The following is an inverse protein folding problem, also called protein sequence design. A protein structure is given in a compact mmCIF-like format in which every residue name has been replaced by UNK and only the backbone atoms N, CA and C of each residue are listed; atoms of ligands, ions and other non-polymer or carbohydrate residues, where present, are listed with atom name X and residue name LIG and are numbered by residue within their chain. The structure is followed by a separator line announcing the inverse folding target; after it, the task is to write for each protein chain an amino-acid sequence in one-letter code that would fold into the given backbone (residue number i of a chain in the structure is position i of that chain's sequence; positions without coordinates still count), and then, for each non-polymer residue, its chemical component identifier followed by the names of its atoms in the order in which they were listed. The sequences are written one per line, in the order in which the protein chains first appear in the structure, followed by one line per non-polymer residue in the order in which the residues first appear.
data_IF_082308513694
#
_entry.id   IF_082308513694
#
_cell.length_a   1.000
_cell.length_b   1.000
_cell.length_c   1.000
_cell.angle_alpha   90.00
_cell.angle_beta   90.00
_cell.angle_gamma   90.00
#
_symmetry.space_group_name_H-M   'P 1'
#
loop_
_entity.id
_entity.type
_entity.pdbx_description
1 polymer ?
#
# COMPACT_ATOMS: atom_id res chain seq x y z
N UNK A 1 -18.54 -10.13 9.29
CA UNK A 1 -18.67 -10.92 7.93
C UNK A 1 -18.33 -11.98 7.82
N UNK A 2 -19.08 -12.62 7.21
CA UNK A 2 -18.90 -14.14 7.02
C UNK A 2 -18.89 -14.63 5.80
N UNK A 3 -17.92 -15.25 5.05
CA UNK A 3 -17.92 -15.94 3.43
C UNK A 3 -18.89 -17.12 3.36
N UNK A 4 -19.44 -17.88 4.38
CA UNK A 4 -19.93 -18.48 4.69
C UNK A 4 -21.09 -18.31 4.23
N UNK A 5 -21.78 -17.67 4.81
CA UNK A 5 -23.26 -17.16 5.09
C UNK A 5 -23.48 -16.42 3.59
N UNK A 6 -22.66 -15.90 2.76
CA UNK A 6 -22.75 -15.72 1.50
C UNK A 6 -22.60 -16.76 0.23
N UNK A 7 -22.21 -17.87 0.58
CA UNK A 7 -22.15 -19.05 -0.57
C UNK A 7 -20.60 -18.35 -1.22
N UNK A 8 -19.30 -18.06 -0.23
CA UNK A 8 -18.34 -18.11 -0.90
C UNK A 8 -17.28 -18.77 -0.17
N UNK A 9 -16.48 -19.36 -1.24
CA UNK A 9 -15.38 -19.58 -0.26
C UNK A 9 -14.33 -18.75 0.59
N UNK A 10 -14.51 -17.84 0.54
CA UNK A 10 -13.50 -16.78 1.07
C UNK A 10 -14.10 -15.11 0.42
N UNK A 11 -14.25 -14.12 1.39
CA UNK A 11 -14.19 -12.85 1.39
C UNK A 11 -13.81 -12.24 0.27
N UNK A 12 -12.05 -13.03 0.49
CA UNK A 12 -11.09 -12.23 -0.56
C UNK A 12 -9.44 -12.48 0.21
N UNK A 13 -8.47 -11.93 -0.20
CA UNK A 13 -7.69 -12.47 0.23
C UNK A 13 -6.69 -11.15 0.68
N UNK A 14 -5.21 -11.20 1.14
CA UNK A 14 -4.76 -10.30 1.88
C UNK A 14 -3.54 -10.72 1.68
N UNK A 15 -2.49 -9.70 0.65
CA UNK A 15 -1.62 -10.49 -0.16
C UNK A 15 -0.57 -9.25 0.02
N UNK A 16 0.95 -9.45 0.15
CA UNK A 16 1.78 -8.51 0.39
C UNK A 16 2.30 -7.74 -1.19
N UNK A 17 1.99 -6.06 -0.94
CA UNK A 17 2.41 -5.56 -2.08
C UNK A 17 3.94 -6.47 -3.08
N UNK A 18 4.69 -6.55 -2.32
CA UNK A 18 5.88 -7.11 -3.29
C UNK A 18 5.71 -8.19 -4.15
N UNK A 19 4.96 -9.54 -3.16
CA UNK A 19 4.76 -10.65 -3.87
C UNK A 19 3.49 -10.49 -5.52
N UNK A 20 2.69 -9.27 -5.25
CA UNK A 20 1.86 -9.39 -6.54
C UNK A 20 2.46 -8.65 -7.38
N UNK A 21 3.21 -7.70 -7.12
CA UNK A 21 4.54 -6.65 -7.94
C UNK A 21 5.62 -7.82 -8.97
N UNK A 22 5.74 -8.51 -7.74
CA UNK A 22 7.01 -9.88 -8.79
C UNK A 22 6.15 -10.67 -9.23
N UNK A 23 4.90 -11.06 -8.97
CA UNK A 23 4.11 -11.74 -9.93
C UNK A 23 3.68 -11.14 -11.47
N UNK A 24 3.42 -9.77 -11.43
CA UNK A 24 3.20 -9.18 -11.95
C UNK A 24 4.14 -8.75 -13.38
N UNK A 25 5.41 -8.44 -12.72
CA UNK A 25 6.86 -8.55 -13.28
C UNK A 25 6.81 -9.74 -13.75
N UNK A 26 7.08 -10.91 -13.70
CA UNK A 26 7.68 -12.33 -14.41
C UNK A 26 6.40 -12.26 -15.25
N UNK A 27 4.94 -11.80 -14.98
CA UNK A 27 4.29 -11.79 -15.99
C UNK A 27 4.30 -10.95 -17.35
N UNK A 28 4.56 -10.13 -17.39
CA UNK A 28 5.01 -9.03 -18.51
C UNK A 28 5.62 -9.42 -18.83
N UNK A 29 7.10 -10.16 -18.29
CA UNK A 29 8.00 -10.89 -19.37
C UNK A 29 8.18 -11.56 -20.20
N UNK A 30 6.57 -12.44 -19.62
CA UNK A 30 6.84 -13.83 -20.46
C UNK A 30 5.60 -13.53 -21.50
N UNK A 31 4.94 -11.82 -21.31
CA UNK A 31 3.74 -11.91 -22.50
C UNK A 31 5.09 -11.02 -23.67
N UNK A 32 4.86 -11.76 -24.83
CA UNK A 32 5.23 -11.48 -26.52
C UNK A 32 4.73 -10.21 -26.79
N UNK A 33 3.51 -9.65 -26.24
CA UNK A 33 2.98 -8.52 -26.94
C UNK A 33 3.49 -7.00 -25.94
N UNK A 34 4.06 -7.42 -24.57
CA UNK A 34 4.54 -6.77 -24.02
C UNK A 34 6.33 -6.11 -24.14
N UNK A 35 6.69 -4.81 -24.24
CA UNK A 35 7.85 -4.84 -24.18
C UNK A 35 8.12 -4.06 -23.02
N UNK A 36 9.42 -4.71 -22.40
CA UNK A 36 9.64 -3.44 -20.83
C UNK A 36 10.66 -3.07 -20.88
N UNK A 37 10.75 -1.53 -20.71
CA UNK A 37 11.79 -0.98 -20.65
C UNK A 37 12.31 -0.33 -19.23
N UNK A 38 13.11 -1.40 -18.67
CA UNK A 38 13.25 -1.06 -17.39
C UNK A 38 14.67 -1.09 -16.91
N UNK A 39 15.84 -0.30 -16.29
CA UNK A 39 14.81 1.14 -15.96
C UNK A 39 14.99 2.09 -16.60
N UNK A 40 14.21 2.79 -16.81
CA UNK A 40 14.20 3.58 -17.42
C UNK A 40 13.86 4.95 -17.12
N UNK A 41 14.24 6.12 -17.68
CA UNK A 41 13.58 7.29 -16.92
C UNK A 41 13.04 8.54 -18.17
N UNK A 42 11.41 8.82 -18.17
CA UNK A 42 11.51 9.90 -19.09
C UNK A 42 11.42 11.04 -18.83
N UNK A 43 12.13 11.94 -19.73
CA UNK A 43 12.50 13.03 -19.64
C UNK A 43 11.73 14.09 -20.19
N UNK A 44 10.98 13.39 -21.58
CA UNK A 44 9.90 14.47 -22.45
C UNK A 44 8.76 13.58 -22.54
N UNK A 45 7.56 14.85 -22.70
CA UNK A 45 6.45 13.87 -23.23
C UNK A 45 5.81 14.96 -23.91
N UNK A 46 6.08 15.11 -25.75
CA UNK A 46 4.86 15.62 -26.75
C UNK A 46 3.97 14.96 -27.26
N UNK A 47 3.21 15.60 -26.98
CA UNK A 47 1.61 15.54 -27.70
C UNK A 47 1.21 16.02 -28.82
N UNK A 48 1.03 15.18 -29.92
CA UNK A 48 0.88 15.13 -31.07
C UNK A 48 -1.17 14.90 -30.95
N UNK A 49 -1.44 15.58 -32.50
CA UNK A 49 -2.76 15.07 -32.72
C UNK A 49 -3.49 13.94 -32.57
N UNK A 50 -2.52 12.54 -32.86
CA UNK A 50 -2.98 11.33 -33.24
C UNK A 50 -1.89 10.42 -32.01
N UNK A 51 -0.76 10.78 -31.43
CA UNK A 51 0.17 10.06 -31.13
C UNK A 51 0.34 10.91 -29.88
N UNK A 52 1.17 10.37 -29.12
CA UNK A 52 2.34 10.85 -28.03
C UNK A 52 3.78 10.33 -28.60
N UNK A 53 5.09 11.59 -27.84
CA UNK A 53 6.26 11.17 -28.30
C UNK A 53 6.57 11.55 -27.04
N UNK A 54 7.34 10.01 -26.41
CA UNK A 54 8.26 10.38 -25.18
C UNK A 54 9.96 10.13 -25.31
N UNK A 55 10.20 10.83 -25.53
CA UNK A 55 11.75 11.14 -24.83
C UNK A 55 12.52 10.21 -23.84
N UNK A 56 13.19 8.79 -23.45
CA UNK A 56 14.23 8.61 -22.53
C UNK A 56 15.30 9.30 -21.79
N UNK A 57 15.72 9.47 -20.83
CA UNK A 57 16.64 10.24 -20.56
C UNK A 57 18.23 9.09 -21.45
N UNK A 58 17.83 7.73 -21.64
CA UNK A 58 18.92 7.68 -22.88
C UNK A 58 18.76 7.98 -24.00
N UNK A 59 18.12 8.95 -24.81
CA UNK A 59 17.95 9.27 -25.74
C UNK A 59 17.16 8.40 -26.49
N UNK A 60 16.59 7.55 -26.44
CA UNK A 60 15.39 6.58 -27.00
C UNK A 60 14.30 7.73 -27.20
N UNK A 61 13.77 7.36 -28.51
CA UNK A 61 12.10 8.23 -28.22
C UNK A 61 11.37 6.65 -28.78
N UNK A 62 10.16 6.78 -28.10
CA UNK A 62 9.24 5.88 -27.97
C UNK A 62 7.69 6.55 -28.65
N UNK A 63 7.08 6.08 -29.32
CA UNK A 63 5.74 6.77 -29.99
C UNK A 63 4.88 6.04 -29.28
N UNK A 64 3.54 6.37 -28.83
CA UNK A 64 2.54 5.58 -28.49
C UNK A 64 1.49 6.56 -28.84
N UNK A 65 -0.42 5.86 -29.22
CA UNK A 65 -1.73 6.71 -29.27
C UNK A 65 -1.96 6.37 -28.07
N UNK A 66 -1.50 6.16 -27.06
CA UNK A 66 -2.16 6.12 -25.74
C UNK A 66 -1.06 6.24 -24.69
N UNK A 67 -1.15 6.87 -23.76
CA UNK A 67 -0.20 7.37 -22.59
C UNK A 67 -0.89 6.35 -21.73
N UNK A 68 -0.21 5.92 -20.81
CA UNK A 68 -1.15 5.65 -19.33
C UNK A 68 -0.36 5.62 -18.23
N UNK A 69 -0.51 6.81 -17.52
CA UNK A 69 0.13 6.97 -16.03
C UNK A 69 -0.09 6.02 -15.14
N UNK A 70 0.50 5.33 -14.69
CA UNK A 70 0.39 4.46 -13.77
C UNK A 70 1.79 4.73 -12.73
N UNK A 71 2.18 5.72 -12.56
CA UNK A 71 3.29 6.58 -11.69
C UNK A 71 3.18 6.80 -10.41
N UNK A 72 1.98 6.06 -10.26
CA UNK A 72 1.57 6.70 -8.02
C UNK A 72 1.29 7.95 -8.09
N UNK A 73 0.88 8.22 -6.77
CA UNK A 73 0.56 9.36 -6.15
C UNK A 73 0.74 11.20 -6.98
N UNK A 74 2.60 11.11 -6.47
CA UNK A 74 2.72 11.97 -7.59
C UNK A 74 3.30 11.92 -8.53
N UNK A 75 2.53 11.31 -9.36
CA UNK A 75 2.52 11.46 -10.81
C UNK A 75 3.03 12.36 -11.83
N UNK A 76 4.57 12.18 -12.17
CA UNK A 76 5.00 12.90 -13.27
C UNK A 76 4.11 13.12 -14.64
N UNK A 77 3.84 12.27 -15.14
CA UNK A 77 2.52 12.28 -16.18
C UNK A 77 1.68 13.28 -16.38
N UNK A 78 1.02 12.75 -15.13
CA UNK A 78 -0.08 13.81 -14.88
C UNK A 78 0.07 15.41 -14.72
N UNK A 79 1.19 15.81 -14.40
CA UNK A 79 1.15 16.87 -14.16
C UNK A 79 1.86 17.69 -15.52
N UNK A 80 2.37 16.88 -16.24
CA UNK A 80 3.27 16.94 -17.92
C UNK A 80 1.98 16.82 -18.64
N UNK A 81 0.65 16.25 -18.63
CA UNK A 81 -0.59 16.72 -19.36
C UNK A 81 -1.50 17.77 -18.65
N UNK A 82 -1.00 18.33 -17.64
CA UNK A 82 -1.43 19.61 -16.69
C UNK A 82 -3.27 18.99 -16.65
N UNK A 83 -3.24 17.88 -15.96
CA UNK A 83 -4.30 17.06 -15.88
C UNK A 83 -4.65 17.68 -13.59
N UNK A 84 -5.46 18.21 -13.58
CA UNK A 84 -5.40 19.02 -12.49
C UNK A 84 -6.09 17.77 -11.31
N UNK A 85 -5.75 18.34 -10.37
CA UNK A 85 -5.73 16.93 -8.66
C UNK A 85 -6.39 17.90 -7.53
N UNK A 86 -7.54 17.18 -7.68
CA UNK A 86 -7.96 17.37 -6.25
C UNK A 86 -8.11 16.38 -5.18
N UNK A 87 -7.55 17.25 -3.91
CA UNK A 87 -7.24 16.26 -2.82
C UNK A 87 -8.13 16.55 -1.00
N UNK A 88 -8.06 15.93 -0.84
CA UNK A 88 -8.28 16.04 0.64
C UNK A 88 -7.47 15.73 2.07
N UNK A 89 -6.82 16.66 3.33
CA UNK A 89 -6.44 15.71 3.94
C UNK A 89 -7.27 15.42 5.14
N UNK A 90 -7.19 14.11 5.62
CA UNK A 90 -7.82 13.50 6.68
C UNK A 90 -7.40 13.35 8.12
N UNK A 91 -6.41 14.21 8.29
CA UNK A 91 -5.59 14.77 9.17
C UNK A 91 -5.23 13.88 9.88
N UNK A 92 -5.02 12.83 9.56
CA UNK A 92 -4.79 11.15 10.34
C UNK A 92 -3.65 10.74 9.37
N UNK A 93 -2.77 9.96 9.88
CA UNK A 93 -1.52 9.10 9.45
C UNK A 93 -1.72 7.23 9.52
N UNK A 94 -1.62 6.79 8.55
CA UNK A 94 -1.55 5.52 8.49
C UNK A 94 0.32 4.80 8.79
N UNK A 95 0.35 4.48 10.09
CA UNK A 95 0.94 3.67 10.42
C UNK A 95 0.71 2.26 9.96
N UNK A 96 1.93 1.57 8.98
CA UNK A 96 1.73 0.02 8.63
C UNK A 96 3.30 -0.61 8.94
N UNK A 97 3.23 -1.84 9.44
CA UNK A 97 3.96 -2.85 9.91
C UNK A 97 3.82 -4.07 10.08
N UNK A 98 4.45 -5.01 9.95
CA UNK A 98 4.54 -6.94 10.29
C UNK A 98 4.50 -6.85 11.61
N UNK A 99 3.56 -7.59 12.25
CA UNK A 99 3.95 -7.55 13.60
C UNK A 99 3.47 -9.59 13.63
N UNK A 100 4.63 -10.04 14.60
CA UNK A 100 4.03 -11.22 15.21
C UNK A 100 3.00 -11.50 16.73
N UNK A 101 1.89 -12.03 16.15
CA UNK A 101 0.78 -12.35 17.02
C UNK A 101 1.45 -13.86 18.19
N UNK A 102 1.20 -13.93 19.11
CA UNK A 102 1.05 -14.91 20.04
C UNK A 102 -0.36 -15.97 19.73
N UNK A 103 -1.18 -15.86 19.47
CA UNK A 103 -2.29 -16.39 19.14
C UNK A 103 -2.30 -16.37 17.36
N UNK A 104 -2.85 -17.28 16.75
CA UNK A 104 -2.70 -17.52 15.25
C UNK A 104 -3.99 -16.49 14.99
N UNK A 105 -4.17 -15.96 14.22
CA UNK A 105 -5.06 -15.10 13.47
C UNK A 105 -6.24 -15.87 12.77
N UNK A 106 -6.25 -17.03 12.12
CA UNK A 106 -7.25 -18.04 12.40
C UNK A 106 -7.65 -17.35 10.66
N UNK A 107 -7.22 -16.78 9.94
CA UNK A 107 -7.36 -16.35 8.30
C UNK A 107 -8.52 -15.04 8.20
N UNK A 108 -8.86 -14.67 9.50
CA UNK A 108 -9.15 -13.67 10.12
C UNK A 108 -8.98 -12.01 9.68
N UNK A 109 -9.22 -11.08 9.16
CA UNK A 109 -8.78 -9.49 9.10
C UNK A 109 -9.62 -9.12 10.27
N UNK A 110 -8.83 -8.17 11.11
CA UNK A 110 -9.47 -7.91 12.52
C UNK A 110 -9.53 -6.12 12.42
N UNK A 111 -10.65 -5.68 12.67
CA UNK A 111 -10.40 -4.37 13.14
C UNK A 111 -11.43 -3.45 14.15
N UNK A 112 -10.30 -2.85 14.78
CA UNK A 112 -11.15 -2.28 15.96
C UNK A 112 -11.30 -0.56 15.67
N UNK A 113 -12.54 0.09 16.16
CA UNK A 113 -12.57 1.52 15.81
C UNK A 113 -12.27 2.24 17.28
N UNK A 114 -11.20 2.92 17.42
CA UNK A 114 -11.10 3.99 18.33
C UNK A 114 -11.69 5.53 18.38
N UNK A 115 -11.80 6.42 18.62
CA UNK A 115 -11.94 7.81 18.97
C UNK A 115 -11.28 8.30 17.78
N UNK A 116 -10.07 7.91 18.30
CA UNK A 116 -8.72 8.96 17.07
C UNK A 116 -7.98 7.85 16.60
N UNK A 117 -8.54 7.03 16.02
CA UNK A 117 -8.07 6.20 14.63
C UNK A 117 -9.08 5.03 14.42
N UNK A 118 -8.24 4.03 13.56
CA UNK A 118 -8.94 2.40 13.31
C UNK A 118 -7.54 1.96 13.39
N UNK A 119 -7.65 0.44 14.15
CA UNK A 119 -6.35 -0.55 14.20
C UNK A 119 -6.90 -1.50 13.30
N UNK A 120 -6.49 -1.93 12.43
CA UNK A 120 -6.88 -3.36 11.62
C UNK A 120 -5.36 -4.55 11.64
N UNK A 121 -6.05 -5.56 11.60
CA UNK A 121 -4.84 -6.68 11.62
C UNK A 121 -5.15 -7.72 10.59
N UNK A 122 -4.62 -7.67 9.44
CA UNK A 122 -5.05 -8.11 8.38
C UNK A 122 -3.86 -9.81 8.39
N UNK A 123 -4.43 -10.52 8.03
CA UNK A 123 -3.91 -12.22 8.23
C UNK A 123 -2.94 -11.87 7.12
N UNK A 124 -1.56 -12.39 7.13
CA UNK A 124 -0.88 -12.85 6.21
C UNK A 124 -0.53 -14.16 6.11
N UNK A 125 0.60 -14.85 5.06
CA UNK A 125 0.44 -16.11 4.76
C UNK A 125 0.89 -16.94 6.47
N UNK A 126 1.79 -16.96 7.18
CA UNK A 126 1.96 -17.28 8.36
C UNK A 126 1.25 -16.63 9.09
N UNK A 127 0.43 -18.07 9.88
CA UNK A 127 -0.56 -18.40 10.93
C UNK A 127 -0.57 -17.08 11.82
N UNK A 128 0.81 -16.59 12.59
CA UNK A 128 1.06 -16.08 13.41
C UNK A 128 1.67 -14.25 13.15
N UNK A 129 1.30 -14.33 11.68
CA UNK A 129 1.96 -13.00 11.44
C UNK A 129 0.33 -12.04 10.71
N UNK A 130 0.69 -10.98 10.83
CA UNK A 130 -0.38 -9.61 10.52
C UNK A 130 0.43 -8.82 10.14
N UNK A 131 -0.01 -8.01 9.36
CA UNK A 131 0.04 -6.95 8.35
C UNK A 131 -1.06 -5.68 9.21
N UNK A 132 -0.73 -4.77 10.03
CA UNK A 132 -1.13 -4.05 10.47
C UNK A 132 -1.42 -2.29 10.21
N UNK A 133 -2.77 -2.13 10.20
CA UNK A 133 -2.58 -0.66 9.56
C UNK A 133 -3.45 0.52 10.45
N UNK A 134 -2.64 1.15 11.00
CA UNK A 134 -3.14 1.86 12.40
C UNK A 134 -3.61 3.62 11.75
N UNK A 135 -4.40 3.68 11.72
CA UNK A 135 -5.01 4.98 11.54
C UNK A 135 -4.56 6.02 12.65
N UNK A 136 -4.00 6.96 12.85
CA UNK A 136 -3.57 7.74 14.15
C UNK A 136 -3.47 9.32 13.69
N UNK A 137 -4.19 10.19 14.66
CA UNK A 137 -3.56 11.40 14.88
C UNK A 137 -2.29 11.83 14.23
N UNK A 138 -1.68 12.90 13.65
CA UNK A 138 -0.34 12.76 13.32
C UNK A 138 0.87 12.70 14.45
N UNK A 139 0.43 13.70 16.00
CA UNK A 139 1.21 13.39 16.78
C UNK A 139 1.38 12.05 17.47
N UNK A 140 0.58 11.62 17.56
CA UNK A 140 0.02 10.11 18.29
C UNK A 140 1.10 9.13 16.78
N UNK A 141 1.04 9.28 15.76
CA UNK A 141 2.11 8.47 14.90
C UNK A 141 3.29 8.82 14.81
N UNK A 142 3.62 10.02 15.41
CA UNK A 142 4.89 10.40 15.64
C UNK A 142 5.22 10.04 17.06
N UNK A 143 4.99 9.74 17.59
CA UNK A 143 5.38 8.80 19.00
C UNK A 143 5.55 7.47 19.25
N UNK A 144 4.48 6.70 18.06
CA UNK A 144 4.23 5.35 17.80
C UNK A 144 5.61 5.01 16.88
N UNK A 145 6.11 5.90 15.90
CA UNK A 145 7.07 5.99 15.54
C UNK A 145 8.18 5.97 16.00
N UNK A 146 8.57 6.81 17.27
CA UNK A 146 10.07 7.19 17.61
C UNK A 146 9.74 6.32 18.69
N UNK A 147 8.57 5.33 19.42
CA UNK A 147 9.24 4.61 20.28
C UNK A 147 9.82 3.47 20.36
N UNK A 148 10.18 3.13 21.25
CA UNK A 148 11.34 1.72 21.11
C UNK A 148 10.71 0.54 21.00
N UNK A 149 10.83 -0.73 20.48
CA UNK A 149 9.97 -1.70 19.85
C UNK A 149 8.79 -2.01 21.03
N UNK A 150 9.42 -2.20 22.38
CA UNK A 150 8.83 -3.28 23.64
C UNK A 150 7.81 -1.74 23.86
N UNK A 151 8.08 -0.37 24.03
CA UNK A 151 6.85 0.20 24.40
C UNK A 151 6.21 0.03 22.99
N UNK A 152 6.17 0.43 21.77
CA UNK A 152 5.08 0.34 20.45
C UNK A 152 4.36 -0.93 20.71
N UNK A 153 5.04 -2.56 20.94
CA UNK A 153 4.39 -3.51 21.47
C UNK A 153 3.42 -3.90 22.30
N UNK A 154 3.66 -2.65 23.36
CA UNK A 154 2.89 -2.68 24.92
C UNK A 154 1.49 -1.72 24.02
N UNK A 155 1.82 -0.89 23.74
CA UNK A 155 0.42 0.08 22.84
C UNK A 155 -0.15 -0.53 22.43
N UNK A 156 0.43 -1.47 20.90
CA UNK A 156 -0.43 -2.08 20.32
C UNK A 156 -0.89 -2.96 21.10
N UNK A 157 -0.70 -4.14 21.91
CA UNK A 157 -1.34 -4.90 22.66
C UNK A 157 -2.80 -4.48 22.99
N UNK A 158 -2.37 -3.25 24.03
CA UNK A 158 -3.47 -2.60 24.31
C UNK A 158 -4.50 -1.86 23.67
N UNK A 159 -4.06 -1.25 22.53
CA UNK A 159 -5.03 -0.61 21.51
C UNK A 159 -5.89 -2.10 20.42
N UNK A 160 -5.59 -3.30 20.79
CA UNK A 160 -5.65 -4.36 19.75
C UNK A 160 -6.71 -5.11 21.30
N UNK A 161 -6.81 -4.61 22.20
CA UNK A 161 -8.14 -5.31 23.18
C UNK A 161 -7.12 -6.40 23.78
N UNK A 162 -5.71 -6.92 23.42
CA UNK A 162 -5.02 -8.20 23.74
C UNK A 162 -5.24 -9.77 22.60
N UNK A 163 -6.38 -9.38 22.07
CA UNK A 163 -7.57 -9.86 20.88
C UNK A 163 -6.69 -11.21 20.45
N UNK A 164 -4.96 -11.23 20.49
CA UNK A 164 -4.15 -12.28 19.73
C UNK A 164 -2.70 -12.06 20.77
N UNK A 165 -3.53 -12.45 21.76
CA UNK A 165 -2.46 -12.28 22.86
C UNK A 165 -1.39 -11.18 22.79
N UNK A 166 0.11 -11.25 23.44
CA UNK A 166 1.29 -10.64 22.73
C UNK A 166 1.60 -10.28 21.38
N UNK A 167 1.83 -9.07 20.78
CA UNK A 167 2.38 -8.69 19.65
C UNK A 167 4.03 -8.52 20.18
N UNK A 168 4.82 -8.62 18.63
CA UNK A 168 6.13 -8.16 18.49
C UNK A 168 6.00 -7.45 17.27
N UNK A 169 6.98 -6.63 17.03
CA UNK A 169 6.73 -5.95 15.68
C UNK A 169 8.07 -6.48 15.17
N UNK A 170 7.85 -7.38 13.63
CA UNK A 170 8.60 -8.16 12.89
C UNK A 170 9.46 -6.83 11.75
N UNK A 171 8.84 -6.08 11.46
CA UNK A 171 9.31 -5.24 10.51
C UNK A 171 9.76 -3.09 10.81
N UNK A 172 10.45 -2.69 10.03
CA UNK A 172 10.04 -1.17 10.11
C UNK A 172 8.49 -1.06 10.39
N UNK A 173 8.47 0.56 10.84
CA UNK A 173 7.11 1.15 10.87
C UNK A 173 7.04 2.42 9.90
N UNK A 174 6.21 1.92 8.53
CA UNK A 174 6.01 2.96 7.93
C UNK A 174 4.55 3.53 8.10
N UNK A 175 5.17 5.31 7.94
CA UNK A 175 3.89 6.34 8.38
C UNK A 175 3.78 6.64 7.30
N UNK A 176 2.48 6.94 6.70
CA UNK A 176 2.02 7.75 5.42
C UNK A 176 0.95 8.42 5.83
N UNK A 177 0.81 9.68 5.51
CA UNK A 177 -0.36 11.06 5.77
C UNK A 177 -1.74 10.48 4.84
N UNK A 178 -2.38 9.94 5.13
CA UNK A 178 -3.98 9.85 4.63
C UNK A 178 -4.21 10.82 4.15
N UNK A 179 -4.65 10.78 2.55
CA UNK A 179 -5.25 11.73 2.02
C UNK A 179 -6.05 11.39 1.01
N UNK A 180 -7.06 11.63 0.54
CA UNK A 180 -8.36 11.48 -0.57
C UNK A 180 -7.76 12.55 -2.25
N UNK A 181 -7.59 11.70 -2.88
CA UNK A 181 -7.05 12.42 -4.43
C UNK A 181 -8.22 11.95 -5.45
N UNK A 182 -8.17 12.70 -6.07
CA UNK A 182 -8.90 12.71 -7.67
C UNK A 182 -8.60 13.16 -8.98
#
# INVERSE_FOLDING_TARGET
FDDESMGYSHLGHIIENAVIHHALWQKAQQCSDVTLVAPAQIQQVAWGENEAFITLQSGDMLTARLVVGADGANSWLRNKADIPLTYWDYRHHAMVATIRTQEPHGGVARQIFHNDGILAFLPLSDPHLCSIVWSLVPKKAQQMQEATPEAFNQALCVAFDNRLGLCTLESERQVFPLTGRY
#
